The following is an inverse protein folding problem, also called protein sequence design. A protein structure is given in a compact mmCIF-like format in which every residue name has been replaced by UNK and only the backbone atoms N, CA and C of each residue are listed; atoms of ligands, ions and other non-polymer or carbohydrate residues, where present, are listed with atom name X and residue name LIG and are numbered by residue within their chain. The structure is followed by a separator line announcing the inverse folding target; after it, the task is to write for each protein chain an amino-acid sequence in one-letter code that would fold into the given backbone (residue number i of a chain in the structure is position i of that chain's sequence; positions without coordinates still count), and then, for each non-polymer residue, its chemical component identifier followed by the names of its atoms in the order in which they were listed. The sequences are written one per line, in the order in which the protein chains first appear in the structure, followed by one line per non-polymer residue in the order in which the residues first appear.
data_IF_458856876762
#
_entry.id   IF_458856876762
#
_cell.length_a   1.000
_cell.length_b   1.000
_cell.length_c   1.000
_cell.angle_alpha   90.00
_cell.angle_beta   90.00
_cell.angle_gamma   90.00
#
_symmetry.space_group_name_H-M   'P 1'
#
loop_
_entity.id
_entity.type
_entity.pdbx_description
1 polymer ?
#
# COMPACT_ATOMS: atom_id res chain seq x y z
N UNK A 1 10.23 -33.91 37.83
CA UNK A 1 10.64 -34.00 36.66
C UNK A 1 9.38 -33.73 35.50
N UNK A 2 7.89 -34.92 36.09
CA UNK A 2 6.29 -34.62 35.44
C UNK A 2 6.07 -33.44 35.84
N UNK A 3 5.91 -33.40 37.33
CA UNK A 3 5.49 -31.88 37.63
C UNK A 3 5.48 -30.63 37.19
N UNK A 4 6.93 -30.85 37.04
CA UNK A 4 7.45 -29.53 36.78
C UNK A 4 7.22 -29.32 34.83
N UNK A 5 7.37 -30.40 34.35
CA UNK A 5 6.47 -30.36 32.93
C UNK A 5 5.03 -30.11 32.65
N UNK A 6 4.56 -30.36 33.58
CA UNK A 6 3.03 -29.95 33.38
C UNK A 6 2.83 -28.68 33.79
N UNK A 7 3.49 -28.09 34.89
CA UNK A 7 3.22 -26.34 35.12
C UNK A 7 4.06 -25.76 34.20
N UNK A 8 5.28 -25.67 33.52
CA UNK A 8 5.61 -25.56 32.46
C UNK A 8 4.68 -25.32 31.37
N UNK A 9 3.92 -26.22 31.20
CA UNK A 9 2.85 -26.57 29.59
C UNK A 9 1.85 -25.35 29.88
N UNK A 10 1.29 -25.52 31.83
CA UNK A 10 0.26 -24.75 31.80
C UNK A 10 0.54 -23.37 31.92
N UNK A 11 1.96 -23.39 32.79
CA UNK A 11 2.42 -21.72 32.63
C UNK A 11 2.44 -21.28 30.66
N UNK A 12 2.93 -22.01 29.83
CA UNK A 12 2.79 -21.76 28.48
C UNK A 12 1.30 -21.61 27.98
N UNK A 13 0.49 -22.30 28.72
CA UNK A 13 -0.56 -22.19 27.85
C UNK A 13 -1.39 -20.90 28.46
N UNK A 14 -1.27 -20.65 29.80
CA UNK A 14 -1.67 -19.51 30.00
C UNK A 14 -1.28 -17.73 29.63
N UNK A 15 0.25 -17.95 29.66
CA UNK A 15 1.28 -16.53 28.70
C UNK A 15 0.70 -16.82 27.53
N UNK A 16 0.38 -18.01 26.42
CA UNK A 16 -0.45 -17.70 25.64
C UNK A 16 -1.32 -17.44 25.47
N UNK A 17 -2.19 -17.82 25.97
CA UNK A 17 -3.78 -16.99 26.14
C UNK A 17 -3.70 -16.05 26.50
N UNK A 18 -2.97 -15.24 27.46
CA UNK A 18 -2.97 -13.64 27.44
C UNK A 18 -2.42 -12.83 26.77
N UNK A 19 -1.26 -13.41 26.12
CA UNK A 19 -1.08 -12.80 24.93
C UNK A 19 -1.95 -12.47 23.64
N UNK A 20 -2.72 -13.79 23.38
CA UNK A 20 -4.01 -13.23 22.60
C UNK A 20 -5.35 -12.97 22.53
N UNK A 21 -5.78 -12.70 23.99
CA UNK A 21 -6.37 -12.42 24.64
C UNK A 21 -6.07 -10.98 24.44
N UNK A 22 -5.37 -10.06 24.40
CA UNK A 22 -4.58 -8.61 24.23
C UNK A 22 -5.64 -7.99 23.10
N UNK A 23 -5.52 -9.32 21.70
CA UNK A 23 -5.77 -8.36 20.83
C UNK A 23 -7.35 -7.99 20.92
N UNK A 24 -8.48 -8.91 21.12
CA UNK A 24 -9.57 -9.15 21.63
C UNK A 24 -9.89 -7.78 22.78
N UNK A 25 -9.28 -7.34 23.49
CA UNK A 25 -9.83 -6.62 24.49
C UNK A 25 -8.81 -5.36 24.06
N UNK A 26 -8.42 -5.06 23.70
CA UNK A 26 -8.21 -3.39 22.73
C UNK A 26 -8.95 -2.98 22.46
N UNK A 27 -10.30 -3.23 21.78
CA UNK A 27 -10.74 -2.68 20.72
C UNK A 27 -12.22 -2.45 22.10
N UNK A 28 -12.34 -3.49 22.90
CA UNK A 28 -13.73 -3.57 23.72
C UNK A 28 -13.54 -2.85 25.17
N UNK A 29 -11.95 -2.55 25.14
CA UNK A 29 -11.53 -1.56 26.77
C UNK A 29 -11.83 -0.10 25.98
N UNK A 30 -11.08 0.10 24.55
CA UNK A 30 -11.63 1.71 23.61
C UNK A 30 -13.14 1.69 23.86
N UNK A 31 -13.82 0.78 23.88
CA UNK A 31 -15.03 0.52 23.11
C UNK A 31 -15.56 1.26 21.86
N UNK A 32 -14.85 1.30 21.12
CA UNK A 32 -15.08 0.90 19.97
C UNK A 32 -15.71 -0.48 19.23
N UNK A 33 -16.73 -0.20 18.21
CA UNK A 33 -17.34 -1.57 17.75
C UNK A 33 -15.95 -2.02 16.37
N UNK A 34 -15.96 -3.43 16.53
CA UNK A 34 -14.64 -4.00 16.01
C UNK A 34 -15.07 -5.06 15.00
N UNK A 35 -14.32 -5.79 14.42
CA UNK A 35 -14.42 -6.76 13.91
C UNK A 35 -13.20 -8.08 14.02
N UNK A 36 -13.89 -8.83 14.33
CA UNK A 36 -13.30 -9.87 15.03
C UNK A 36 -12.36 -10.12 14.80
N UNK A 37 -11.44 -10.28 15.40
CA UNK A 37 -9.65 -10.76 14.56
C UNK A 37 -9.43 -12.37 14.57
N UNK A 38 -9.09 -13.12 13.46
CA UNK A 38 -8.47 -14.20 13.39
C UNK A 38 -6.90 -14.08 13.75
N UNK A 39 -6.94 -15.46 14.21
CA UNK A 39 -5.45 -16.00 15.16
C UNK A 39 -4.77 -15.43 14.53
N UNK A 40 -3.59 -15.19 15.14
CA UNK A 40 -2.64 -14.61 14.40
C UNK A 40 -2.41 -13.41 13.25
N UNK A 41 -3.06 -13.42 12.15
CA UNK A 41 -3.44 -12.72 11.27
C UNK A 41 -4.26 -11.38 11.03
N UNK A 42 -4.59 -11.52 12.51
CA UNK A 42 -5.93 -9.94 12.67
C UNK A 42 -6.92 -10.54 11.83
N UNK A 43 -7.43 -9.67 11.03
CA UNK A 43 -8.57 -9.32 9.66
C UNK A 43 -7.92 -9.29 8.52
N UNK A 44 -6.22 -9.36 7.88
CA UNK A 44 -5.85 -9.50 7.22
C UNK A 44 -5.27 -10.88 6.40
N UNK A 45 -5.95 -11.87 7.21
CA UNK A 45 -5.11 -13.39 6.39
C UNK A 45 -5.00 -13.67 4.98
N UNK A 46 -6.81 -13.66 4.22
CA UNK A 46 -6.46 -13.15 2.93
C UNK A 46 -5.65 -12.78 1.79
N UNK A 47 -4.97 -11.65 2.25
CA UNK A 47 -4.05 -10.66 2.19
C UNK A 47 -3.02 -11.59 2.22
N UNK A 48 -2.30 -11.83 3.57
CA UNK A 48 -1.23 -12.75 3.95
C UNK A 48 -0.72 -13.77 2.80
N UNK A 49 -1.80 -14.38 2.64
CA UNK A 49 -2.14 -15.55 1.64
C UNK A 49 -2.31 -15.43 0.10
N UNK A 50 -2.40 -14.18 0.21
CA UNK A 50 -2.70 -13.36 -1.84
C UNK A 50 -3.26 -14.14 -2.07
N UNK A 51 -4.81 -14.50 -1.49
CA UNK A 51 -5.87 -14.71 -1.82
C UNK A 51 -6.86 -13.64 -2.35
N UNK A 52 -6.71 -12.79 -1.62
CA UNK A 52 -7.57 -11.12 -1.90
C UNK A 52 -6.20 -10.01 -1.59
N UNK A 53 -7.30 -9.38 -3.06
CA UNK A 53 -6.22 -8.07 -2.65
C UNK A 53 -6.41 -7.28 -1.13
N UNK A 54 -5.53 -5.90 -1.04
CA UNK A 54 -5.94 -5.11 0.09
C UNK A 54 -7.06 -4.42 0.31
N UNK A 55 -7.52 -3.70 -0.74
CA UNK A 55 -8.97 -3.30 -1.22
C UNK A 55 -9.93 -3.99 -1.01
N UNK A 56 -9.64 -5.42 -0.99
CA UNK A 56 -10.90 -6.52 -1.09
C UNK A 56 -10.92 -6.74 0.16
N UNK A 57 -10.07 -7.07 1.11
CA UNK A 57 -10.16 -7.31 2.52
C UNK A 57 -10.40 -5.99 3.33
N UNK A 58 -10.57 -4.33 3.13
CA UNK A 58 -10.62 -3.33 3.84
C UNK A 58 -12.43 -3.44 3.33
N UNK A 59 -12.82 -3.63 2.14
CA UNK A 59 -14.14 -3.07 1.91
C UNK A 59 -14.80 -4.65 2.64
N UNK A 60 -14.46 -5.76 3.01
CA UNK A 60 -15.00 -6.62 3.84
C UNK A 60 -14.84 -6.11 5.00
N UNK A 61 -14.01 -5.73 5.78
CA UNK A 61 -13.71 -5.14 6.80
C UNK A 61 -14.92 -3.73 6.77
N UNK A 62 -14.95 -2.88 6.36
CA UNK A 62 -15.73 -1.97 6.16
C UNK A 62 -17.49 -2.28 6.18
N UNK A 63 -17.79 -3.29 5.29
CA UNK A 63 -19.40 -4.17 5.20
C UNK A 63 -19.77 -4.47 6.26
N UNK A 64 -18.63 -4.98 7.19
CA UNK A 64 -18.97 -5.92 8.14
C UNK A 64 -18.90 -4.73 9.65
N UNK A 65 -18.63 -3.91 9.52
CA UNK A 65 -19.32 -2.67 10.53
C UNK A 65 -20.49 -2.26 10.15
N UNK A 66 -21.26 -2.21 8.92
CA UNK A 66 -22.48 -2.23 8.48
C UNK A 66 -22.72 -0.72 9.34
N UNK A 67 -23.47 0.16 9.51
CA UNK A 67 -23.95 1.68 9.73
C UNK A 67 -23.03 2.17 10.45
N UNK A 68 -21.82 1.51 11.42
CA UNK A 68 -21.40 2.35 12.15
C UNK A 68 -20.15 3.17 11.53
N UNK A 69 -20.21 4.31 12.33
CA UNK A 69 -19.43 5.27 11.44
C UNK A 69 -17.99 5.10 12.00
N UNK A 70 -17.19 4.33 12.84
CA UNK A 70 -15.83 4.18 12.82
C UNK A 70 -15.78 2.13 13.06
N UNK A 71 -14.65 1.89 12.87
CA UNK A 71 -14.67 0.60 13.87
C UNK A 71 -13.20 -0.04 13.53
N UNK A 72 -12.88 -0.86 14.54
CA UNK A 72 -11.32 -1.27 15.03
C UNK A 72 -11.25 -2.31 13.92
N UNK A 73 -10.33 -2.95 13.78
CA UNK A 73 -9.55 -3.79 13.07
C UNK A 73 -8.35 -3.94 13.47
N UNK A 74 -8.08 -5.38 13.02
CA UNK A 74 -6.28 -5.66 12.89
C UNK A 74 -5.80 -6.35 11.11
N UNK A 75 -4.70 -5.18 11.49
CA UNK A 75 -3.53 -5.61 10.38
C UNK A 75 -2.53 -6.40 11.15
N UNK A 76 -2.62 -7.89 11.06
CA UNK A 76 -1.61 -8.46 11.76
C UNK A 76 -1.89 -8.62 13.74
N UNK A 77 -0.95 -7.75 13.91
CA UNK A 77 -1.16 -7.16 15.63
C UNK A 77 -1.43 -5.99 15.65
N UNK A 78 -1.19 -5.21 14.47
CA UNK A 78 -1.46 -3.53 14.75
C UNK A 78 -2.82 -2.81 14.85
N UNK A 79 -3.32 -2.73 16.10
CA UNK A 79 -4.65 -2.04 16.16
C UNK A 79 -4.98 -1.05 14.61
N UNK A 80 -5.81 -1.02 14.00
CA UNK A 80 -6.17 0.24 13.44
C UNK A 80 -7.60 0.43 13.09
N UNK A 81 -7.70 1.50 12.81
CA UNK A 81 -9.20 2.30 13.31
C UNK A 81 -9.67 2.98 11.83
N UNK A 82 -10.37 2.13 11.07
CA UNK A 82 -11.39 2.40 10.19
C UNK A 82 -12.35 3.58 10.23
N UNK A 83 -12.12 4.76 9.34
CA UNK A 83 -13.40 5.93 9.48
C UNK A 83 -14.01 5.54 8.69
N UNK A 84 -15.30 5.76 8.48
CA UNK A 84 -16.74 5.75 7.76
C UNK A 84 -17.07 7.05 7.61
N UNK A 85 -17.33 7.72 8.41
CA UNK A 85 -18.23 9.29 8.41
C UNK A 85 -17.41 9.97 8.23
N UNK A 86 -18.14 10.96 7.19
CA UNK A 86 -17.32 11.67 6.52
C UNK A 86 -16.30 13.02 7.49
N UNK A 87 -16.96 13.36 7.84
CA UNK A 87 -16.79 14.23 9.29
C UNK A 87 -15.74 13.57 10.09
N UNK A 88 -15.67 12.85 10.74
CA UNK A 88 -14.40 11.83 10.95
C UNK A 88 -13.47 11.49 10.26
N UNK A 89 -13.28 11.72 8.96
CA UNK A 89 -12.56 11.72 7.91
C UNK A 89 -11.78 13.00 7.94
N UNK A 90 -12.30 13.74 7.42
CA UNK A 90 -12.35 15.53 7.42
C UNK A 90 -11.84 15.67 8.77
N UNK A 91 -11.91 15.79 9.68
CA UNK A 91 -11.24 15.74 10.69
C UNK A 91 -10.21 15.01 11.37
N UNK A 92 -9.73 13.99 10.64
CA UNK A 92 -8.48 13.10 10.43
C UNK A 92 -7.37 13.84 9.63
N UNK A 93 -7.94 13.77 8.42
CA UNK A 93 -7.16 13.78 7.19
C UNK A 93 -7.42 16.17 7.11
N UNK A 94 -8.07 16.82 7.55
CA UNK A 94 -7.68 18.33 7.46
C UNK A 94 -7.53 18.89 8.93
N UNK A 95 -8.41 18.78 10.20
CA UNK A 95 -8.48 19.52 10.82
C UNK A 95 -7.70 19.01 12.23
N UNK A 96 -7.26 18.11 11.99
CA UNK A 96 -6.27 17.23 12.77
C UNK A 96 -4.96 17.04 12.16
N UNK A 97 -4.26 17.38 11.07
CA UNK A 97 -3.49 16.55 10.42
C UNK A 97 -2.34 16.53 10.64
N UNK A 98 -1.62 17.75 11.56
CA UNK A 98 -0.44 17.43 12.43
C UNK A 98 -0.63 16.43 13.40
N UNK A 99 -1.75 15.63 14.05
CA UNK A 99 -1.15 14.19 14.69
C UNK A 99 -1.43 13.19 13.69
N UNK A 100 -1.91 13.34 12.67
CA UNK A 100 -1.93 12.36 11.35
C UNK A 100 -1.00 11.85 10.69
N UNK A 101 0.15 12.81 10.63
CA UNK A 101 1.21 13.08 9.24
C UNK A 101 1.84 12.18 8.85
N UNK A 102 1.45 10.72 9.23
CA UNK A 102 2.76 9.75 9.17
C UNK A 102 1.31 8.69 8.25
N UNK A 103 1.98 8.06 7.29
CA UNK A 103 1.72 7.09 6.42
C UNK A 103 1.61 5.29 7.01
N UNK A 104 0.95 4.57 6.42
CA UNK A 104 0.47 3.21 7.03
C UNK A 104 1.75 2.56 6.53
N UNK A 105 2.78 3.03 5.60
CA UNK A 105 3.61 2.35 5.08
C UNK A 105 5.16 2.73 5.69
N UNK A 106 6.20 2.62 6.43
CA UNK A 106 7.31 2.88 7.10
C UNK A 106 8.29 2.59 6.13
N UNK A 107 8.83 3.44 5.31
CA UNK A 107 10.52 3.13 4.68
C UNK A 107 11.14 2.72 5.75
N UNK A 108 12.32 1.73 5.97
CA UNK A 108 13.22 1.39 6.91
C UNK A 108 14.60 2.31 6.96
N UNK A 109 14.70 2.98 8.30
CA UNK A 109 15.88 3.53 8.21
C UNK A 109 17.19 3.18 7.42
N UNK A 110 18.21 1.96 6.94
CA UNK A 110 18.26 1.28 6.08
C UNK A 110 17.81 1.25 4.51
N UNK A 111 16.55 1.52 4.37
CA UNK A 111 16.01 1.32 2.57
C UNK A 111 16.97 2.65 1.70
N UNK A 112 17.15 2.39 0.85
CA UNK A 112 17.79 2.59 -0.38
C UNK A 112 16.91 4.09 -0.27
N UNK A 113 18.06 5.36 -0.16
CA UNK A 113 18.11 7.11 -0.39
C UNK A 113 16.69 7.50 -1.02
N UNK A 114 16.81 7.01 -2.55
CA UNK A 114 15.78 7.01 -3.26
C UNK A 114 14.23 6.51 -2.48
N UNK A 115 14.31 5.74 -2.14
CA UNK A 115 12.85 5.04 -1.80
C UNK A 115 12.48 6.26 -0.54
N UNK A 116 13.75 6.97 -0.14
CA UNK A 116 12.84 7.79 1.12
C UNK A 116 12.82 8.78 0.75
N UNK A 117 12.97 9.39 -0.62
CA UNK A 117 12.94 10.88 -1.39
C UNK A 117 11.28 10.51 -1.87
N UNK A 118 10.74 9.39 -1.73
CA UNK A 118 9.22 9.25 -2.57
C UNK A 118 7.80 9.70 -1.39
N UNK A 119 7.41 10.75 -1.95
CA UNK A 119 6.75 11.75 -1.44
C UNK A 119 5.26 10.45 -0.89
N UNK A 120 4.96 9.30 -1.12
CA UNK A 120 3.97 8.43 -0.44
C UNK A 120 4.14 7.69 0.52
N UNK A 121 5.00 7.96 0.86
CA UNK A 121 6.82 7.39 1.88
C UNK A 121 6.71 8.58 2.44
N UNK A 122 7.33 9.66 2.70
CA UNK A 122 7.86 10.08 3.42
C UNK A 122 6.24 10.50 4.30
N UNK A 123 6.87 11.37 5.49
CA UNK A 123 6.10 12.07 6.71
C UNK A 123 6.69 13.40 7.18
N UNK A 124 5.43 13.63 8.06
CA UNK A 124 6.03 15.11 8.83
C UNK A 124 6.49 16.10 7.35
N UNK A 125 7.74 16.67 8.26
CA UNK A 125 8.22 17.71 7.92
C UNK A 125 9.14 17.17 6.43
N UNK A 126 9.95 16.18 6.46
CA UNK A 126 10.08 15.81 4.86
C UNK A 126 9.20 15.59 3.71
N UNK A 127 7.95 15.01 4.57
CA UNK A 127 6.72 15.16 3.18
C UNK A 127 6.32 17.07 2.66
N UNK A 128 6.39 17.56 3.40
CA UNK A 128 5.92 18.95 3.20
C UNK A 128 6.91 19.53 2.71
N UNK A 129 8.19 19.24 2.71
CA UNK A 129 9.30 19.94 1.78
C UNK A 129 9.33 19.64 0.41
N UNK A 130 9.38 18.27 0.35
CA UNK A 130 8.96 17.20 -1.05
C UNK A 130 7.58 17.65 -1.58
N UNK A 131 6.39 17.93 -1.06
CA UNK A 131 5.51 18.60 -1.85
C UNK A 131 5.69 20.10 -2.04
N UNK A 132 5.94 20.97 -1.14
CA UNK A 132 6.24 22.00 -1.76
C UNK A 132 6.85 22.45 -2.88
N UNK A 133 8.07 21.41 -3.00
CA UNK A 133 8.74 20.89 -4.24
C UNK A 133 8.26 20.68 -5.58
N UNK A 134 7.25 19.74 -5.20
CA UNK A 134 6.26 19.25 -6.35
C UNK A 134 5.04 19.69 -6.83
N UNK A 135 4.78 20.28 -6.01
CA UNK A 135 3.22 21.11 -5.93
C UNK A 135 2.87 22.42 -6.64
N UNK A 136 3.72 23.05 -7.20
CA UNK A 136 3.86 23.96 -8.57
C UNK A 136 3.86 23.22 -9.91
N UNK A 137 4.24 21.79 -10.13
CA UNK A 137 4.58 20.93 -11.12
C UNK A 137 3.42 20.20 -11.46
N UNK A 138 2.46 20.16 -10.83
CA UNK A 138 1.04 19.63 -10.68
C UNK A 138 -0.03 20.43 -11.30
N UNK A 139 -0.04 21.57 -11.50
CA UNK A 139 -1.12 22.45 -12.05
C UNK A 139 -1.80 21.96 -13.06
N UNK A 140 -3.38 21.92 -12.77
CA UNK A 140 -4.59 20.86 -14.05
C UNK A 140 -4.43 21.70 -15.02
N UNK A 141 -3.74 23.20 -15.43
CA UNK A 141 -3.95 24.07 -16.63
C UNK A 141 -2.43 23.45 -16.97
N UNK A 142 -1.27 23.49 -16.06
CA UNK A 142 0.09 22.73 -17.06
C UNK A 142 -0.36 21.26 -17.49
N UNK A 143 -1.06 20.47 -16.78
CA UNK A 143 -1.28 19.33 -17.47
C UNK A 143 -1.94 19.04 -18.68
N UNK A 144 -3.15 19.78 -18.40
CA UNK A 144 -4.34 20.06 -19.33
C UNK A 144 -3.99 20.63 -20.60
N UNK A 145 -2.82 21.43 -20.77
CA UNK A 145 -2.27 21.93 -21.71
C UNK A 145 -1.15 21.61 -22.28
N UNK A 146 -0.54 20.42 -22.21
CA UNK A 146 0.68 19.78 -22.24
C UNK A 146 1.24 19.01 -23.55
N UNK A 147 1.46 19.67 -24.26
CA UNK A 147 1.72 19.14 -25.63
C UNK A 147 1.81 17.74 -25.64
N UNK A 148 3.31 17.45 -24.11
CA UNK A 148 3.41 16.17 -24.29
C UNK A 148 2.34 15.29 -24.15
N UNK A 149 1.57 15.15 -23.84
CA UNK A 149 -0.13 14.26 -23.12
C UNK A 149 -0.71 13.96 -24.74
N UNK A 150 -0.56 15.29 -25.80
CA UNK A 150 -1.57 15.32 -26.56
C UNK A 150 -0.93 14.48 -27.57
N UNK A 151 0.34 14.71 -27.75
CA UNK A 151 1.54 13.64 -28.68
C UNK A 151 1.74 12.23 -28.22
N UNK A 152 1.64 12.17 -27.16
CA UNK A 152 1.49 10.54 -26.73
C UNK A 152 0.31 10.00 -27.20
N UNK A 153 -0.74 11.02 -26.88
CA UNK A 153 -2.38 10.15 -27.25
C UNK A 153 -2.46 9.99 -28.48
N UNK A 154 -1.79 11.58 -29.57
CA UNK A 154 -1.54 10.96 -30.95
C UNK A 154 -1.14 9.95 -31.27
N UNK A 155 -0.19 9.53 -30.75
CA UNK A 155 0.74 7.87 -31.07
C UNK A 155 0.15 6.93 -30.40
N UNK A 156 -0.59 7.19 -29.54
CA UNK A 156 -1.94 5.98 -29.09
C UNK A 156 -2.64 6.06 -30.04
N UNK A 157 -3.57 6.66 -30.67
CA UNK A 157 -4.87 6.72 -31.24
C UNK A 157 -4.10 5.97 -33.07
N UNK A 158 -2.88 6.66 -33.51
CA UNK A 158 -2.88 5.71 -34.66
C UNK A 158 -2.21 4.72 -34.45
N UNK A 159 -1.47 3.89 -33.47
CA UNK A 159 -1.39 2.52 -33.34
C UNK A 159 -2.89 1.69 -32.76
N UNK A 160 -3.43 2.43 -32.04
CA UNK A 160 -5.20 1.84 -32.45
C UNK A 160 -5.77 1.66 -33.96
N UNK A 161 -5.65 2.61 -34.60
CA UNK A 161 -6.28 2.52 -36.14
C UNK A 161 -5.41 1.93 -36.77
N UNK A 162 -3.78 1.42 -36.74
CA UNK A 162 -3.29 0.41 -37.63
C UNK A 162 -3.69 -1.01 -37.23
N UNK A 163 -3.56 -1.14 -35.63
CA UNK A 163 -4.05 -2.04 -35.19
C UNK A 163 -5.55 -2.93 -34.96
N UNK A 164 -6.87 -1.84 -36.01
CA UNK A 164 -7.89 -2.14 -35.80
C UNK A 164 -8.32 -3.92 -36.52
N UNK A 165 -9.33 -4.65 -35.44
CA UNK A 165 -9.45 -5.71 -35.55
C UNK A 165 -8.79 -6.67 -34.68
N UNK A 166 -7.52 -6.38 -34.07
CA UNK A 166 -6.80 -7.41 -33.36
C UNK A 166 -7.01 -7.08 -32.06
N UNK A 167 -7.10 -8.16 -30.88
CA UNK A 167 -7.11 -8.24 -29.91
C UNK A 167 -5.58 -7.32 -28.81
N UNK A 168 -5.94 -6.21 -28.38
CA UNK A 168 -5.34 -5.19 -27.58
C UNK A 168 -5.45 -5.24 -26.25
N UNK A 169 -4.28 -6.05 -25.59
CA UNK A 169 -4.61 -6.65 -23.98
C UNK A 169 -4.59 -5.21 -22.99
N UNK A 170 -5.21 -4.55 -23.16
CA UNK A 170 -5.73 -2.84 -22.08
C UNK A 170 -4.88 -2.43 -21.03
N UNK A 171 -4.38 -3.03 -20.74
CA UNK A 171 -3.40 -2.76 -18.74
C UNK A 171 -1.94 -2.84 -19.87
N UNK A 172 -1.53 -3.28 -20.95
CA UNK A 172 -0.17 -2.85 -21.83
C UNK A 172 -0.31 -1.55 -22.30
N UNK A 173 -1.53 -1.43 -22.79
CA UNK A 173 -1.94 -0.16 -23.97
C UNK A 173 -1.53 0.99 -22.62
N UNK A 174 -2.57 0.63 -21.48
CA UNK A 174 -2.15 1.92 -20.14
C UNK A 174 -0.71 1.91 -20.13
N UNK A 175 -0.16 1.01 -19.88
CA UNK A 175 1.67 0.96 -19.90
C UNK A 175 2.01 2.07 -20.26
N UNK A 176 2.05 1.34 -21.86
CA UNK A 176 2.84 1.85 -22.92
C UNK A 176 2.30 3.98 -23.06
N UNK A 177 1.43 3.80 -22.77
CA UNK A 177 1.05 5.47 -22.79
C UNK A 177 0.91 6.08 -21.62
N UNK A 178 1.05 5.54 -20.33
CA UNK A 178 1.38 6.10 -18.83
C UNK A 178 2.89 6.09 -19.02
N UNK A 179 3.72 5.21 -19.81
CA UNK A 179 5.25 4.96 -19.79
C UNK A 179 6.26 6.72 -20.20
N UNK A 180 5.24 6.92 -21.78
CA UNK A 180 5.62 7.59 -22.37
C UNK A 180 5.01 8.97 -21.94
N UNK A 181 3.94 9.20 -21.44
CA UNK A 181 3.66 10.05 -20.77
C UNK A 181 4.46 11.05 -20.24
N UNK A 182 5.16 9.85 -18.95
CA UNK A 182 5.98 10.56 -17.67
C UNK A 182 7.31 10.38 -17.97
N UNK A 183 7.68 9.64 -19.24
CA UNK A 183 8.89 9.87 -20.18
C UNK A 183 8.99 11.06 -20.43
N UNK A 184 8.09 11.76 -21.19
CA UNK A 184 8.42 12.97 -21.82
C UNK A 184 7.82 14.55 -21.03
N UNK A 185 7.57 13.98 -20.56
CA UNK A 185 6.94 15.17 -18.81
C UNK A 185 7.81 14.96 -18.03
N UNK A 186 7.98 14.27 -17.82
CA UNK A 186 9.20 14.09 -16.18
C UNK A 186 10.87 14.21 -16.35
N UNK A 187 10.91 13.88 -17.99
CA UNK A 187 12.97 13.54 -18.53
C UNK A 187 12.55 14.86 -19.53
N UNK A 188 11.80 14.72 -20.34
CA UNK A 188 11.81 15.39 -21.64
C UNK A 188 12.58 14.56 -22.69
N UNK A 189 12.21 13.27 -22.70
CA UNK A 189 12.40 12.32 -23.64
C UNK A 189 11.48 11.42 -24.44
N UNK A 190 11.06 12.15 -25.84
CA UNK A 190 10.41 11.60 -26.26
C UNK A 190 10.43 10.26 -26.68
N UNK A 191 9.23 9.46 -26.16
CA UNK A 191 9.35 7.98 -26.88
C UNK A 191 8.65 7.12 -27.60
N UNK A 192 8.34 6.03 -28.30
CA UNK A 192 7.55 5.81 -28.85
C UNK A 192 7.43 4.28 -28.64
N UNK A 193 6.55 3.90 -27.33
CA UNK A 193 6.34 2.34 -26.93
C UNK A 193 5.63 1.61 -27.58
N UNK A 194 4.68 2.33 -28.31
CA UNK A 194 3.59 1.19 -28.83
C UNK A 194 3.85 0.77 -30.39
N UNK A 195 5.10 1.54 -31.29
CA UNK A 195 5.92 0.61 -32.12
C UNK A 195 6.96 0.32 -31.86
N UNK A 196 7.62 0.89 -30.71
CA UNK A 196 9.37 -0.23 -30.36
C UNK A 196 8.78 -0.42 -29.25
N UNK A 197 8.52 -1.86 -28.89
CA UNK A 197 8.60 -2.32 -27.34
C UNK A 197 10.12 -2.50 -26.37
N UNK A 198 11.49 -2.37 -27.13
CA UNK A 198 12.20 -2.18 -26.51
C UNK A 198 13.24 -1.37 -25.73
N UNK A 199 12.17 0.02 -25.17
CA UNK A 199 12.62 1.32 -24.73
C UNK A 199 13.33 0.69 -23.56
N UNK A 200 14.28 1.43 -23.53
CA UNK A 200 15.63 1.12 -21.76
C UNK A 200 14.22 1.93 -20.67
N UNK A 201 13.55 2.73 -20.61
CA UNK A 201 12.39 3.48 -19.68
C UNK A 201 11.57 2.52 -19.58
N UNK A 202 10.75 1.85 -20.82
CA UNK A 202 9.54 0.97 -20.37
C UNK A 202 10.12 -0.28 -19.49
N UNK A 203 11.38 -0.76 -19.99
CA UNK A 203 11.92 -1.97 -19.32
C UNK A 203 12.06 -1.46 -17.70
N UNK A 204 12.88 -0.76 -17.52
CA UNK A 204 12.98 0.14 -15.90
C UNK A 204 11.63 0.07 -15.04
N UNK A 205 10.47 0.90 -16.03
CA UNK A 205 9.07 1.01 -15.40
C UNK A 205 8.75 -0.59 -15.21
N UNK A 206 8.33 -1.44 -16.22
CA UNK A 206 7.97 -2.49 -15.82
C UNK A 206 8.85 -3.50 -14.98
N UNK A 207 10.47 -3.22 -14.46
CA UNK A 207 10.64 -3.98 -13.31
C UNK A 207 9.68 -3.04 -12.57
N UNK A 208 10.37 -2.26 -11.71
CA UNK A 208 9.53 -1.55 -10.54
C UNK A 208 7.84 -2.25 -10.39
N UNK A 209 7.01 -2.09 -11.41
CA UNK A 209 5.86 -2.20 -11.69
C UNK A 209 5.71 -4.16 -11.62
N UNK A 210 6.55 -4.92 -11.81
CA UNK A 210 6.12 -6.20 -12.33
C UNK A 210 7.48 -6.62 -10.83
N UNK A 211 7.22 -6.73 -9.97
CA UNK A 211 8.32 -7.54 -9.16
C UNK A 211 7.77 -8.46 -9.00
N UNK A 212 8.80 -9.14 -9.14
CA UNK A 212 9.15 -10.68 -9.94
C UNK A 212 8.50 -11.47 -8.99
N UNK A 213 7.19 -11.69 -9.15
CA UNK A 213 6.17 -12.80 -8.33
C UNK A 213 6.67 -14.40 -7.54
N UNK A 214 8.15 -14.95 -8.44
CA UNK A 214 8.73 -15.66 -8.03
C UNK A 214 9.93 -15.14 -6.59
N UNK A 215 10.18 -14.17 -6.25
CA UNK A 215 10.66 -13.86 -4.74
C UNK A 215 9.25 -13.78 -3.94
N UNK A 216 8.29 -14.02 -3.91
CA UNK A 216 7.27 -14.31 -3.35
C UNK A 216 6.51 -15.40 -2.42
N UNK A 217 7.36 -16.36 -2.82
CA UNK A 217 7.63 -17.74 -1.55
C UNK A 217 8.94 -16.83 -0.35
N UNK A 218 9.77 -16.12 -0.91
CA UNK A 218 10.63 -15.78 -0.21
C UNK A 218 9.95 -14.41 0.85
N UNK A 219 8.91 -13.59 -0.10
CA UNK A 219 8.52 -12.58 0.56
C UNK A 219 7.18 -13.15 1.92
N UNK A 220 6.72 -14.02 1.55
CA UNK A 220 6.13 -14.84 2.42
C UNK A 220 7.00 -15.21 3.74
N UNK A 221 8.29 -15.87 3.07
CA UNK A 221 9.28 -16.37 4.92
C UNK A 221 9.98 -15.14 5.78
N UNK A 222 10.23 -14.56 4.18
CA UNK A 222 10.65 -12.88 5.12
C UNK A 222 9.31 -12.28 5.81
N UNK A 223 8.00 -12.58 5.66
CA UNK A 223 7.23 -11.67 6.30
C UNK A 223 7.08 -12.60 7.78
N UNK A 224 7.50 -13.47 7.81
CA UNK A 224 7.38 -14.66 9.27
C UNK A 224 8.68 -14.17 9.83
N UNK A 225 10.16 -13.66 9.03
CA UNK A 225 11.10 -13.22 9.79
C UNK A 225 11.29 -11.88 9.98
N UNK A 226 10.41 -10.84 9.52
CA UNK A 226 10.54 -9.80 9.81
C UNK A 226 9.18 -9.22 10.85
N UNK A 227 8.37 -10.18 11.11
CA UNK A 227 7.40 -10.45 12.67
C UNK A 227 8.46 -10.52 13.47
N UNK A 228 9.45 -11.70 13.44
CA UNK A 228 10.30 -11.73 14.56
C UNK A 228 11.36 -10.17 14.90
N UNK A 229 11.65 -9.75 13.43
CA UNK A 229 13.05 -8.30 13.88
C UNK A 229 11.95 -7.09 14.51
N UNK A 230 10.87 -6.96 13.74
CA UNK A 230 10.17 -6.42 14.71
C UNK A 230 9.82 -5.92 15.52
N UNK A 231 9.23 -7.74 16.92
CA UNK A 231 9.52 -7.57 17.72
C UNK A 231 11.17 -7.92 18.61
N UNK A 232 12.28 -7.90 18.17
CA UNK A 232 13.66 -7.36 18.73
C UNK A 232 14.21 -6.69 18.69
N UNK A 233 13.26 -5.48 18.13
CA UNK A 233 13.96 -3.64 17.65
C UNK A 233 12.86 -3.08 18.99
N UNK A 234 12.03 -3.43 19.47
CA UNK A 234 11.04 -2.90 20.40
C UNK A 234 11.21 -3.23 21.40
N UNK A 235 12.44 -3.64 22.51
CA UNK A 235 12.75 -3.59 23.50
C UNK A 235 14.28 -2.55 23.52
#
# INVERSE_FOLDING_TARGET
MIWDLLLLGITLCYLVNLYFSWHKNYWLRKGFPFVEPLFFFGNIRDVVLMRKTIGQAYKEIYEKLGSKPLGGFFKLREPILMLKHPDLIRKVLVDEFESFQSNDIHVRRDANPLLKLNPLLASGAKWRSMKSLWSPHWDKALVSQSTMVRNVSQKMVSFLKSTSGEYIEGKELSRKFVSDVIASWAIGVELDSFHNPNVAFRIMSDRIVNRNFKSTSLFSWLFTLRIYQIYSNSG
#
